data_IF_365248216903
#
_entry.id   IF_365248216903
#
_cell.length_a   1.000
_cell.length_b   1.000
_cell.length_c   1.000
_cell.angle_alpha   90.00
_cell.angle_beta   90.00
_cell.angle_gamma   90.00
#
_symmetry.space_group_name_H-M   'P 1'
#
loop_
_entity.id
_entity.type
_entity.pdbx_description
1 polymer ?
#
# COMPACT_ATOMS: atom_id res chain seq x y z
N UNK A 1 19.86 8.94 14.78
CA UNK A 1 19.19 8.16 14.11
C UNK A 1 19.44 9.13 12.64
N UNK A 2 20.10 7.32 11.83
CA UNK A 2 20.67 7.91 10.22
C UNK A 2 20.03 7.12 9.27
N UNK A 3 19.43 8.04 9.18
CA UNK A 3 18.38 7.57 7.39
C UNK A 3 19.23 7.67 6.31
N UNK A 4 19.38 6.28 5.50
CA UNK A 4 19.56 6.25 4.03
C UNK A 4 18.95 5.61 3.17
N UNK A 5 18.51 5.79 1.68
CA UNK A 5 18.00 5.63 0.86
C UNK A 5 18.67 4.94 0.01
N UNK A 6 18.36 3.80 -0.27
CA UNK A 6 18.88 2.58 -1.40
C UNK A 6 17.70 2.61 -2.50
N UNK A 7 18.17 2.91 -3.61
CA UNK A 7 17.44 3.29 -4.97
C UNK A 7 17.75 2.27 -6.22
N UNK A 8 17.17 0.99 -6.44
CA UNK A 8 17.76 0.08 -7.51
C UNK A 8 16.56 0.58 -8.55
N UNK A 9 16.97 0.84 -9.94
CA UNK A 9 16.59 0.78 -10.77
C UNK A 9 16.59 0.03 -12.37
N UNK A 10 17.65 -1.19 -11.67
CA UNK A 10 17.85 -1.78 -13.11
C UNK A 10 16.78 -3.15 -12.49
N UNK A 11 16.43 -3.55 -11.89
CA UNK A 11 15.79 -4.67 -11.02
C UNK A 11 14.32 -4.73 -11.88
N UNK A 12 13.91 -4.28 -13.18
CA UNK A 12 12.51 -4.27 -14.01
C UNK A 12 11.71 -3.29 -13.29
N UNK A 13 12.18 -1.89 -12.87
CA UNK A 13 11.38 -0.78 -12.48
C UNK A 13 12.12 -0.05 -11.30
N UNK A 14 12.03 0.67 -10.69
CA UNK A 14 12.23 1.54 -9.63
C UNK A 14 12.02 0.94 -8.43
N UNK A 15 12.89 0.91 -7.52
CA UNK A 15 12.71 0.48 -5.82
C UNK A 15 13.21 1.44 -5.25
N UNK A 16 12.74 1.94 -4.08
CA UNK A 16 13.46 2.58 -3.19
C UNK A 16 13.29 2.25 -1.87
N UNK A 17 14.16 1.84 -0.90
CA UNK A 17 13.96 1.02 0.20
C UNK A 17 14.97 2.19 1.14
N UNK A 18 13.97 2.66 2.22
CA UNK A 18 14.73 3.71 3.42
C UNK A 18 14.49 2.71 4.75
N UNK A 19 16.32 2.63 4.99
CA UNK A 19 16.96 2.30 6.19
C UNK A 19 16.78 3.42 7.35
N UNK A 20 16.67 2.76 8.69
CA UNK A 20 17.13 3.41 9.51
C UNK A 20 17.32 2.85 10.87
N UNK A 21 19.05 3.38 11.24
CA UNK A 21 20.05 2.82 11.64
C UNK A 21 20.38 1.54 11.17
N UNK A 22 19.94 0.94 9.77
CA UNK A 22 20.34 -0.26 8.90
C UNK A 22 19.37 -1.08 9.03
N UNK A 23 18.21 -0.55 8.99
CA UNK A 23 16.84 -1.94 9.44
C UNK A 23 16.10 -0.47 8.44
N UNK A 24 15.65 -2.05 7.31
CA UNK A 24 14.30 -1.63 6.92
C UNK A 24 13.05 -1.09 7.07
N UNK A 25 12.54 0.46 6.86
CA UNK A 25 11.61 0.45 7.79
C UNK A 25 10.50 1.14 6.67
N UNK A 26 10.99 1.59 5.11
CA UNK A 26 9.84 1.71 4.17
C UNK A 26 10.78 1.66 2.98
N UNK A 27 9.46 0.63 1.94
CA UNK A 27 9.60 0.28 0.75
C UNK A 27 8.78 0.64 -0.21
N UNK A 28 9.32 1.43 -0.82
CA UNK A 28 8.58 1.83 -2.20
C UNK A 28 8.91 1.46 -3.63
N UNK A 29 7.94 1.66 -4.33
CA UNK A 29 7.80 0.92 -5.55
C UNK A 29 7.64 2.22 -6.52
N UNK A 30 8.22 2.06 -7.77
CA UNK A 30 7.56 2.85 -8.87
C UNK A 30 6.75 2.09 -9.76
N UNK A 31 5.59 1.68 -9.41
CA UNK A 31 4.19 1.03 -9.65
C UNK A 31 5.04 1.68 -11.41
N UNK A 32 3.49 0.42 -12.47
CA UNK A 32 3.77 1.07 -14.09
C UNK A 32 2.75 2.76 -13.81
N UNK A 33 2.75 2.86 -15.10
CA UNK A 33 2.02 4.26 -15.62
C UNK A 33 0.48 4.63 -14.37
N UNK A 34 -0.08 4.09 -13.73
CA UNK A 34 -1.06 4.25 -13.03
C UNK A 34 -0.43 5.09 -11.45
N UNK A 35 0.70 4.53 -11.39
CA UNK A 35 1.15 5.12 -10.04
C UNK A 35 1.42 6.45 -10.36
N UNK A 36 1.92 6.95 -11.55
CA UNK A 36 2.65 8.22 -11.78
C UNK A 36 1.77 8.99 -11.98
N UNK A 37 0.47 9.10 -12.46
CA UNK A 37 -1.02 9.66 -12.39
C UNK A 37 -0.99 10.69 -11.03
N UNK A 38 -0.89 10.16 -10.24
CA UNK A 38 -0.88 11.14 -8.45
C UNK A 38 0.40 12.28 -8.95
N UNK A 39 0.03 13.35 -8.02
CA UNK A 39 0.45 14.54 -8.63
C UNK A 39 0.83 15.49 -9.90
N UNK A 40 0.71 14.59 -10.78
CA UNK A 40 0.57 14.84 -12.63
C UNK A 40 -0.37 15.53 -12.61
N UNK A 41 0.16 17.32 -13.66
CA UNK A 41 -0.83 17.73 -13.62
C UNK A 41 -0.91 17.50 -15.20
N UNK A 42 -2.57 17.78 -15.28
CA UNK A 42 -3.33 17.75 -16.60
C UNK A 42 -3.51 19.16 -17.32
N UNK A 43 -4.14 19.39 -18.25
CA UNK A 43 -4.96 20.17 -19.11
C UNK A 43 -6.12 18.93 -19.30
N UNK A 44 -7.38 19.64 -18.90
CA UNK A 44 -8.26 18.54 -18.69
C UNK A 44 -9.99 19.72 -19.16
N UNK A 45 -10.53 18.76 -20.03
CA UNK A 45 -12.05 19.42 -20.69
C UNK A 45 -12.87 18.69 -19.69
N UNK A 46 -13.64 19.45 -19.48
CA UNK A 46 -15.38 19.27 -18.66
C UNK A 46 -16.11 18.54 -19.38
N UNK A 47 -16.64 17.14 -19.72
CA UNK A 47 -17.21 16.34 -20.13
C UNK A 47 -18.60 16.64 -19.70
N UNK A 48 -18.97 16.24 -18.52
CA UNK A 48 -19.94 17.15 -17.96
C UNK A 48 -19.79 16.91 -16.18
N UNK A 49 -20.87 18.11 -16.14
CA UNK A 49 -21.55 17.81 -14.71
C UNK A 49 -22.33 16.97 -14.60
N UNK A 50 -22.37 16.74 -13.14
CA UNK A 50 -23.59 15.73 -12.43
C UNK A 50 -23.62 16.15 -10.80
N UNK A 51 -24.44 17.38 -11.01
CA UNK A 51 -24.67 18.04 -9.09
C UNK A 51 -25.41 17.16 -8.25
N UNK A 52 -26.07 16.07 -8.93
CA UNK A 52 -26.79 14.95 -7.93
C UNK A 52 -25.44 14.63 -7.17
N UNK A 53 -24.33 14.44 -7.74
CA UNK A 53 -23.09 13.94 -6.68
C UNK A 53 -22.30 14.68 -6.51
N UNK A 54 -22.43 16.18 -6.81
CA UNK A 54 -21.24 17.14 -6.27
C UNK A 54 -20.28 16.47 -6.75
N UNK A 55 -19.99 16.85 -8.57
CA UNK A 55 -18.87 15.97 -9.10
C UNK A 55 -19.08 16.70 -10.70
N UNK A 56 -17.97 16.45 -11.22
CA UNK A 56 -17.50 16.85 -12.97
C UNK A 56 -17.02 15.70 -13.36
N UNK A 57 -16.92 15.10 -14.43
CA UNK A 57 -16.36 14.60 -15.17
C UNK A 57 -15.21 15.13 -16.59
N UNK A 58 -13.97 14.88 -15.93
CA UNK A 58 -12.93 15.71 -17.23
C UNK A 58 -12.21 14.40 -17.81
N UNK A 59 -12.39 14.79 -19.05
CA UNK A 59 -11.36 14.31 -20.21
C UNK A 59 -10.09 15.02 -19.92
N UNK A 60 -9.03 13.78 -19.51
CA UNK A 60 -7.08 14.20 -19.31
C UNK A 60 -6.68 13.54 -20.34
N UNK A 61 -7.27 13.02 -21.42
CA UNK A 61 -6.39 12.37 -22.68
C UNK A 61 -6.42 10.94 -22.24
N UNK A 62 -7.14 10.41 -21.28
CA UNK A 62 -6.82 8.90 -21.10
C UNK A 62 -8.13 8.54 -21.24
N UNK A 63 -8.20 6.60 -21.29
CA UNK A 63 -9.34 6.09 -21.58
C UNK A 63 -10.54 6.70 -21.06
N UNK A 64 -10.01 6.53 -19.91
CA UNK A 64 -11.71 7.34 -18.74
C UNK A 64 -11.48 8.56 -18.44
N UNK A 65 -12.65 9.15 -18.48
CA UNK A 65 -12.61 10.22 -17.76
C UNK A 65 -12.56 10.23 -16.53
N UNK A 66 -11.74 11.38 -15.64
CA UNK A 66 -11.34 11.95 -14.14
C UNK A 66 -12.37 12.47 -13.48
N UNK A 67 -12.69 12.16 -11.98
CA UNK A 67 -13.86 12.40 -11.22
C UNK A 67 -13.09 13.75 -10.66
N UNK A 68 -13.75 14.82 -10.60
CA UNK A 68 -13.74 16.33 -9.80
C UNK A 68 -14.39 16.13 -9.06
N UNK A 69 -14.43 15.98 -7.63
CA UNK A 69 -15.50 16.59 -6.76
C UNK A 69 -15.47 17.99 -6.99
N UNK A 70 -16.73 18.69 -7.17
CA UNK A 70 -17.01 20.27 -6.72
C UNK A 70 -16.85 20.84 -5.23
N UNK A 71 -16.57 21.47 -5.25
CA UNK A 71 -16.96 22.41 -3.64
C UNK A 71 -17.91 23.22 -3.95
N UNK A 72 -18.63 23.55 -2.78
CA UNK A 72 -19.74 24.27 -3.18
C UNK A 72 -19.75 25.80 -3.79
N UNK A 73 -20.03 26.14 -4.50
CA UNK A 73 -20.03 27.95 -5.42
C UNK A 73 -19.55 27.48 -6.44
N UNK A 74 -18.34 26.23 -7.19
CA UNK A 74 -18.04 26.13 -7.97
C UNK A 74 -19.00 26.18 -9.26
N UNK A 75 -18.65 26.77 -10.51
CA UNK A 75 -19.90 26.55 -11.38
C UNK A 75 -19.13 26.20 -12.42
N UNK A 76 -18.81 24.59 -12.90
CA UNK A 76 -18.09 24.66 -14.05
C UNK A 76 -19.36 24.11 -15.40
N UNK A 77 -19.34 24.38 -16.62
CA UNK A 77 -20.21 23.98 -17.53
C UNK A 77 -19.59 22.62 -18.39
N UNK A 78 -20.01 22.10 -19.50
CA UNK A 78 -19.55 21.15 -20.62
C UNK A 78 -18.54 22.07 -21.08
N UNK A 79 -17.35 21.24 -21.87
CA UNK A 79 -16.49 22.03 -22.62
C UNK A 79 -15.15 23.54 -21.77
N UNK A 80 -15.75 23.77 -20.63
CA UNK A 80 -14.61 24.12 -19.90
C UNK A 80 -13.24 23.30 -19.79
N UNK A 81 -12.30 24.47 -20.38
CA UNK A 81 -10.77 24.12 -19.77
C UNK A 81 -10.33 24.10 -19.12
N UNK A 82 -9.78 23.20 -17.79
CA UNK A 82 -8.76 23.95 -16.48
C UNK A 82 -7.50 22.87 -16.68
N UNK A 83 -7.26 23.37 -15.75
CA UNK A 83 -5.66 22.17 -15.21
C UNK A 83 -6.08 21.55 -13.62
N UNK A 84 -6.20 20.51 -13.88
CA UNK A 84 -6.08 19.26 -12.86
C UNK A 84 -5.08 19.16 -12.46
N UNK A 85 -5.03 18.18 -11.09
CA UNK A 85 -3.86 17.63 -10.30
C UNK A 85 -4.61 16.30 -10.09
N UNK A 86 -3.58 15.38 -10.42
CA UNK A 86 -4.07 14.06 -9.81
C UNK A 86 -4.03 13.54 -8.71
N UNK A 87 -5.24 13.20 -7.50
CA UNK A 87 -4.40 13.21 -6.01
C UNK A 87 -4.70 11.51 -6.14
N UNK A 88 -5.68 11.07 -5.98
CA UNK A 88 -5.19 9.49 -5.26
C UNK A 88 -6.07 8.73 -6.78
N UNK A 89 -5.81 7.40 -6.83
CA UNK A 89 -5.83 6.32 -7.56
C UNK A 89 -7.51 6.09 -6.97
N UNK A 90 -8.07 5.37 -7.47
CA UNK A 90 -8.94 4.70 -7.24
C UNK A 90 -8.98 3.50 -7.22
N UNK A 91 -9.09 2.42 -6.41
CA UNK A 91 -9.11 1.03 -6.46
C UNK A 91 -9.42 0.08 -7.08
N UNK A 92 -10.74 1.05 -8.06
CA UNK A 92 -11.43 0.03 -9.16
C UNK A 92 -10.66 -0.07 -10.60
N UNK A 93 -10.51 -0.99 -10.98
CA UNK A 93 -10.53 -0.61 -12.77
C UNK A 93 -11.29 0.33 -13.26
N UNK A 94 -12.54 -0.13 -12.44
CA UNK A 94 -13.91 0.53 -13.54
C UNK A 94 -14.44 2.16 -13.13
N UNK A 95 -13.26 2.87 -12.20
CA UNK A 95 -13.15 4.19 -11.73
C UNK A 95 -11.91 5.25 -12.79
N UNK A 96 -12.44 6.33 -13.42
CA UNK A 96 -11.75 7.43 -13.99
C UNK A 96 -10.20 8.21 -12.76
N UNK A 97 -9.24 8.58 -12.43
CA UNK A 97 -8.50 8.99 -12.02
C UNK A 97 -9.38 10.04 -11.01
N UNK A 98 -9.09 10.03 -9.74
CA UNK A 98 -9.48 10.99 -8.68
C UNK A 98 -8.58 12.69 -9.35
N UNK A 99 -9.12 13.61 -9.34
CA UNK A 99 -8.25 15.15 -9.69
C UNK A 99 -9.17 15.92 -8.84
N UNK A 100 -8.13 17.06 -8.67
CA UNK A 100 -8.27 18.23 -7.85
C UNK A 100 -8.01 19.64 -8.85
N UNK A 101 -8.66 20.81 -8.57
CA UNK A 101 -8.30 21.79 -9.12
C UNK A 101 -7.52 22.54 -8.27
N UNK A 102 -7.15 22.31 -7.08
CA UNK A 102 -6.51 22.84 -6.30
C UNK A 102 -4.92 21.97 -6.13
N UNK A 103 -4.05 23.16 -7.32
CA UNK A 103 -2.66 22.57 -7.63
C UNK A 103 -1.71 22.75 -5.89
N UNK A 104 -0.82 21.64 -6.08
CA UNK A 104 0.21 21.76 -5.00
C UNK A 104 1.29 21.27 -5.97
N UNK A 105 2.48 22.56 -5.98
CA UNK A 105 3.57 22.41 -6.24
C UNK A 105 4.38 22.56 -4.81
N UNK A 106 5.11 20.91 -5.03
CA UNK A 106 5.46 20.57 -3.42
C UNK A 106 7.24 20.67 -3.77
N UNK A 107 7.57 21.70 -3.42
CA UNK A 107 9.16 21.93 -2.85
C UNK A 107 9.43 21.14 -1.83
N UNK A 108 10.53 21.30 -1.52
CA UNK A 108 11.83 20.64 0.24
C UNK A 108 11.06 21.23 1.06
N UNK A 109 10.86 22.72 1.17
CA UNK A 109 10.37 23.16 2.18
C UNK A 109 9.04 24.00 2.48
N UNK A 110 8.55 24.15 0.91
CA UNK A 110 7.41 24.69 0.59
C UNK A 110 6.86 23.75 -0.57
N UNK A 111 5.15 24.20 -0.29
CA UNK A 111 4.31 24.06 -1.24
C UNK A 111 3.44 25.20 -1.42
N UNK A 112 3.61 25.80 -2.64
CA UNK A 112 3.11 26.68 -3.39
C UNK A 112 1.54 26.17 -3.64
N UNK A 113 0.57 26.82 -3.64
CA UNK A 113 -1.05 26.53 -3.88
C UNK A 113 -1.09 28.01 -5.33
N UNK A 114 -1.20 27.68 -6.10
CA UNK A 114 -1.39 28.81 -6.92
C UNK A 114 -3.55 28.71 -6.79
N UNK A 115 -3.87 30.36 -7.16
CA UNK A 115 -5.14 30.64 -7.05
C UNK A 115 -5.85 30.61 -5.45
N UNK A 116 -5.12 30.23 -4.69
CA UNK A 116 -5.23 30.59 -3.34
C UNK A 116 -4.65 31.34 -2.67
N UNK A 117 -4.65 32.20 -1.49
CA UNK A 117 -4.32 33.22 -0.74
C UNK A 117 -4.21 32.58 0.69
N UNK A 118 -2.69 33.00 0.89
CA UNK A 118 -2.62 33.35 2.22
C UNK A 118 -1.05 32.10 2.68
N UNK A 119 -1.20 32.16 4.15
CA UNK A 119 0.29 31.29 4.55
C UNK A 119 0.17 30.06 5.67
N UNK A 120 0.27 29.54 5.66
CA UNK A 120 -0.04 28.14 6.09
C UNK A 120 1.22 27.42 6.58
N UNK A 121 1.22 27.13 8.35
CA UNK A 121 2.55 26.44 8.85
C UNK A 121 2.18 24.89 9.07
N UNK A 122 2.86 24.00 8.96
CA UNK A 122 2.46 22.18 9.15
C UNK A 122 2.86 22.46 11.16
N UNK A 123 1.45 21.51 11.04
CA UNK A 123 1.00 21.45 12.85
C UNK A 123 2.44 20.68 13.21
N UNK A 124 3.09 20.08 12.83
CA UNK A 124 4.28 19.59 12.63
C UNK A 124 5.25 20.25 13.62
N UNK A 125 5.36 21.53 13.18
CA UNK A 125 6.13 22.51 13.99
C UNK A 125 5.32 22.77 15.02
N UNK A 126 6.33 22.53 16.14
CA UNK A 126 5.48 22.94 17.32
C UNK A 126 5.97 24.31 17.98
N UNK A 127 7.07 24.58 18.16
CA UNK A 127 7.79 25.44 18.78
C UNK A 127 7.04 26.79 18.41
N UNK A 128 6.52 27.76 19.32
CA UNK A 128 5.74 29.36 18.72
C UNK A 128 7.08 29.70 18.25
N UNK A 129 7.95 30.05 19.02
CA UNK A 129 9.11 31.32 18.40
C UNK A 129 9.06 30.82 16.96
N UNK A 130 9.80 29.47 16.88
CA UNK A 130 9.86 29.07 15.56
C UNK A 130 8.47 29.55 14.31
N UNK A 131 7.54 29.15 14.43
CA UNK A 131 5.93 29.31 14.08
C UNK A 131 5.85 30.96 13.91
N UNK A 132 6.74 31.94 14.91
CA UNK A 132 5.66 33.47 14.42
C UNK A 132 7.29 33.75 14.03
N UNK A 133 8.76 33.15 13.73
CA UNK A 133 9.48 33.55 12.53
C UNK A 133 9.27 33.32 11.22
N UNK A 134 9.14 31.75 11.32
CA UNK A 134 8.31 31.08 9.90
C UNK A 134 7.57 31.83 9.11
N UNK A 135 6.29 32.11 10.15
CA UNK A 135 5.21 33.23 9.76
C UNK A 135 5.38 34.49 9.09
N UNK A 136 6.40 35.33 9.51
CA UNK A 136 6.83 36.12 9.38
C UNK A 136 7.77 36.71 7.68
N UNK A 137 8.60 35.38 7.71
CA UNK A 137 9.24 35.00 6.63
C UNK A 137 7.89 34.18 5.36
N UNK A 138 6.83 34.19 5.36
CA UNK A 138 6.35 33.13 4.89
C UNK A 138 5.45 34.61 4.17
N UNK A 139 5.21 35.72 5.03
CA UNK A 139 3.99 36.74 4.42
C UNK A 139 4.75 37.36 3.21
N UNK A 140 6.80 37.71 3.89
CA UNK A 140 7.29 38.36 2.83
C UNK A 140 7.62 37.55 1.39
N UNK A 141 7.43 36.35 1.70
CA UNK A 141 7.72 35.62 0.41
C UNK A 141 6.90 35.29 -0.38
N UNK A 142 5.73 34.85 0.39
CA UNK A 142 4.34 34.42 -0.87
C UNK A 142 3.85 35.37 -1.86
N UNK A 143 4.03 34.54 -3.05
CA UNK A 143 3.63 35.45 -4.29
C UNK A 143 2.34 35.87 -4.21
N UNK A 144 2.10 36.97 -5.26
CA UNK A 144 0.43 37.36 -5.34
C UNK A 144 -0.63 35.96 -5.80
N UNK A 145 -1.63 35.97 -5.35
CA UNK A 145 -2.56 35.00 -6.14
C UNK A 145 -1.68 33.57 -5.54
N UNK A 146 -1.36 33.78 -4.32
CA UNK A 146 -0.87 32.36 -4.40
C UNK A 146 -1.15 31.59 -2.77
N UNK A 147 -1.00 30.48 -2.16
CA UNK A 147 -0.92 30.24 -0.78
C UNK A 147 -0.21 29.48 -0.85
N UNK A 148 0.98 29.59 0.39
CA UNK A 148 2.40 29.15 0.83
C UNK A 148 1.68 27.89 1.96
N UNK A 149 2.14 27.02 1.71
CA UNK A 149 2.19 25.63 3.18
C UNK A 149 3.50 25.69 3.28
N UNK A 150 4.00 26.16 4.92
CA UNK A 150 5.82 25.76 5.33
C UNK A 150 5.64 24.67 5.59
N UNK A 151 6.52 23.78 5.45
CA UNK A 151 6.64 22.62 5.56
C UNK A 151 7.70 22.16 7.08
N UNK A 152 7.95 21.18 7.26
CA UNK A 152 8.44 21.35 9.20
C UNK A 152 9.91 21.13 8.29
N UNK A 153 10.82 21.08 7.27
CA UNK A 153 12.03 21.06 6.78
C UNK A 153 12.39 22.38 6.93
N UNK A 154 11.27 23.29 6.68
CA UNK A 154 11.94 25.09 7.30
C UNK A 154 12.17 25.35 8.23
N UNK A 155 12.72 24.77 9.47
CA UNK A 155 12.93 24.82 10.92
C UNK A 155 14.36 24.99 10.50
N UNK A 156 15.28 24.59 9.63
CA UNK A 156 16.62 24.54 9.54
C UNK A 156 17.00 25.51 8.25
N UNK A 157 16.13 26.25 7.88
CA UNK A 157 16.66 26.68 6.10
C UNK A 157 16.37 28.02 6.53
N UNK A 158 17.11 28.86 6.03
CA UNK A 158 17.44 30.47 5.51
C UNK A 158 16.01 31.07 4.60
N UNK A 159 15.94 32.47 4.89
CA UNK A 159 14.75 32.84 4.46
C UNK A 159 15.01 33.23 3.14
N UNK A 160 16.23 33.27 2.76
CA UNK A 160 17.03 33.07 0.92
C UNK A 160 16.86 32.32 0.26
N UNK A 161 17.29 30.99 1.21
CA UNK A 161 16.58 29.54 0.64
C UNK A 161 15.10 29.27 0.77
N UNK A 162 13.95 29.83 1.51
CA UNK A 162 12.74 29.63 1.28
C UNK A 162 12.33 30.33 0.27
N UNK A 163 13.13 31.65 -0.15
CA UNK A 163 12.10 32.16 -1.28
C UNK A 163 12.77 32.42 -2.50
N UNK A 164 14.01 31.22 -2.74
CA UNK A 164 14.84 31.13 -3.46
C UNK A 164 13.90 29.78 -4.59
N UNK A 165 13.38 28.76 -3.45
CA UNK A 165 12.14 27.99 -3.78
C UNK A 165 11.03 28.24 -4.11
N UNK A 166 10.66 29.36 -3.08
CA UNK A 166 9.18 29.63 -3.95
C UNK A 166 9.11 30.31 -5.42
N UNK A 167 10.12 31.38 -5.44
CA UNK A 167 10.69 32.19 -6.76
C UNK A 167 10.74 30.53 -7.85
N UNK A 168 11.77 29.41 -7.19
CA UNK A 168 11.45 28.03 -8.41
C UNK A 168 9.95 27.79 -8.59
N UNK A 169 9.35 27.34 -7.63
CA UNK A 169 8.17 26.70 -7.97
C UNK A 169 7.08 27.76 -8.70
N UNK A 170 7.04 29.28 -8.40
CA UNK A 170 6.08 30.35 -9.39
C UNK A 170 6.84 29.98 -10.70
N UNK A 171 7.71 30.19 -10.96
CA UNK A 171 8.17 30.41 -12.13
C UNK A 171 8.08 28.71 -13.00
N UNK A 172 8.12 27.56 -12.39
CA UNK A 172 7.49 26.42 -12.77
C UNK A 172 5.80 26.34 -13.15
N UNK A 173 5.22 27.04 -12.27
CA UNK A 173 3.73 26.99 -12.59
C UNK A 173 3.61 28.19 -13.22
N UNK A 174 4.07 29.08 -13.99
CA UNK A 174 4.03 30.13 -14.90
C UNK A 174 4.20 29.41 -16.44
N UNK A 175 5.51 28.87 -16.07
CA UNK A 175 5.63 27.75 -17.19
C UNK A 175 4.73 26.71 -17.79
N UNK A 176 4.05 25.93 -16.69
CA UNK A 176 2.98 24.92 -17.12
C UNK A 176 1.86 25.63 -17.35
N UNK A 177 1.63 26.76 -16.47
CA UNK A 177 0.34 27.18 -17.16
C UNK A 177 0.35 28.06 -18.63
N UNK A 178 1.41 28.69 -19.24
CA UNK A 178 2.12 28.95 -20.24
C UNK A 178 2.03 27.93 -21.36
N UNK A 179 2.09 26.26 -21.11
CA UNK A 179 2.09 25.35 -21.91
C UNK A 179 0.53 24.84 -21.84
N UNK A 180 0.04 25.16 -20.34
CA UNK A 180 -1.89 24.55 -20.94
C UNK A 180 -2.23 25.63 -22.00
N UNK A 181 -2.00 27.17 -22.06
CA UNK A 181 -2.16 28.05 -22.92
C UNK A 181 -2.06 27.24 -24.41
N UNK A 182 -1.21 26.99 -24.51
CA UNK A 182 -0.34 26.26 -25.98
C UNK A 182 -1.60 25.38 -26.91
N UNK A 183 -2.17 24.27 -25.42
CA UNK A 183 -2.62 22.96 -25.63
C UNK A 183 -4.02 22.96 -26.03
N UNK A 184 -4.16 22.94 -27.32
CA UNK A 184 -5.78 22.06 -28.13
C UNK A 184 -6.22 21.33 -27.67
N UNK A 185 -5.84 20.15 -27.25
CA UNK A 185 -6.59 18.84 -26.72
C UNK A 185 -6.03 18.58 -25.53
N UNK A 186 -7.31 17.61 -24.41
CA UNK A 186 -6.82 17.64 -23.36
C UNK A 186 -5.03 16.45 -23.54
N UNK A 187 -4.37 16.22 -22.49
CA UNK A 187 -3.50 15.46 -22.26
C UNK A 187 -2.48 16.09 -20.51
N UNK A 188 -1.63 15.24 -20.24
CA UNK A 188 -0.27 15.32 -19.60
C UNK A 188 0.18 16.94 -19.74
N UNK A 189 0.36 17.47 -19.01
CA UNK A 189 0.75 18.94 -18.75
C UNK A 189 2.33 18.81 -18.68
N UNK A 190 2.32 18.17 -16.73
CA UNK A 190 3.81 18.22 -15.99
C UNK A 190 3.35 16.61 -15.73
N UNK A 191 4.98 15.70 -15.93
CA UNK A 191 5.20 14.12 -15.10
C UNK A 191 5.72 14.37 -13.65
N UNK A 192 4.96 13.79 -13.28
CA UNK A 192 5.72 13.86 -10.85
C UNK A 192 7.03 13.53 -11.52
N UNK A 193 7.68 14.34 -10.52
CA UNK A 193 9.44 13.83 -10.56
C UNK A 193 9.55 11.97 -9.81
N UNK A 194 10.35 11.65 -10.82
CA UNK A 194 11.10 10.59 -10.08
C UNK A 194 11.25 10.06 -9.20
N UNK A 195 10.97 9.15 -8.48
CA UNK A 195 10.69 8.38 -7.03
C UNK A 195 11.73 8.62 -6.32
N UNK A 196 12.99 8.70 -6.50
CA UNK A 196 14.46 8.80 -5.99
C UNK A 196 14.42 10.37 -6.41
N UNK A 197 13.78 11.10 -6.60
CA UNK A 197 13.81 12.70 -6.50
C UNK A 197 12.81 12.93 -5.30
N UNK A 198 11.87 12.24 -5.52
CA UNK A 198 10.72 12.73 -4.44
C UNK A 198 10.69 12.26 -3.27
N UNK A 199 11.50 11.17 -2.68
CA UNK A 199 12.07 10.42 -1.94
C UNK A 199 12.87 11.35 -1.16
N UNK A 200 14.42 11.81 -2.19
CA UNK A 200 15.27 12.30 -1.44
C UNK A 200 14.94 13.56 -1.08
N UNK A 201 13.91 14.48 -2.05
CA UNK A 201 13.51 15.61 -1.26
C UNK A 201 12.63 15.73 0.29
N UNK A 202 11.83 14.52 0.49
CA UNK A 202 10.83 14.55 1.02
C UNK A 202 11.57 13.56 2.87
N UNK A 203 13.04 13.08 2.40
CA UNK A 203 13.90 12.68 3.43
C UNK A 203 14.97 13.52 3.93
N UNK A 204 14.76 14.72 3.00
CA UNK A 204 16.13 15.55 2.93
C UNK A 204 16.34 16.29 4.58
N UNK A 205 15.70 16.15 5.61
CA UNK A 205 15.78 16.87 6.68
C UNK A 205 17.07 15.70 7.44
N UNK A 206 16.72 14.62 7.21
CA UNK A 206 17.47 13.86 8.18
C UNK A 206 17.73 12.36 7.14
N UNK A 207 18.38 12.68 5.96
CA UNK A 207 19.23 11.67 5.09
C UNK A 207 20.21 11.87 5.21
N UNK A 208 21.38 11.07 5.32
CA UNK A 208 23.16 10.91 5.62
C UNK A 208 23.34 10.36 4.52
N UNK A 209 22.73 9.50 3.95
CA UNK A 209 23.26 8.35 2.31
C UNK A 209 21.85 8.28 1.50
N UNK A 210 22.27 8.52 0.47
CA UNK A 210 21.87 7.71 -1.02
C UNK A 210 22.48 7.24 -1.98
N UNK A 211 22.34 5.69 -2.04
CA UNK A 211 23.00 4.68 -2.58
C UNK A 211 22.16 4.68 -3.82
N UNK A 212 22.59 4.74 -5.42
CA UNK A 212 21.44 4.14 -6.51
C UNK A 212 22.64 4.08 -7.42
N UNK A 213 22.08 2.59 -8.35
CA UNK A 213 22.51 1.91 -9.44
C UNK A 213 22.41 2.57 -11.11
N UNK A 214 21.75 3.67 -11.00
CA UNK A 214 21.54 4.42 -12.48
C UNK A 214 22.04 5.88 -12.75
N UNK A 215 22.89 5.79 -13.46
CA UNK A 215 23.68 6.95 -13.76
C UNK A 215 22.63 8.26 -13.72
N UNK A 216 21.92 8.18 -14.65
CA UNK A 216 20.82 9.35 -15.08
C UNK A 216 20.33 9.68 -14.31
N UNK A 217 20.09 9.14 -12.98
CA UNK A 217 19.22 9.36 -11.63
C UNK A 217 20.44 9.95 -10.81
N UNK A 218 21.56 9.43 -10.97
CA UNK A 218 22.63 9.86 -10.07
C UNK A 218 23.04 11.21 -10.13
N UNK A 219 23.20 11.71 -11.76
CA UNK A 219 23.49 12.71 -12.24
C UNK A 219 22.34 13.40 -11.89
N UNK A 220 21.01 13.34 -12.05
CA UNK A 220 19.90 14.03 -11.38
C UNK A 220 20.03 14.55 -10.27
N UNK A 221 19.91 13.52 -9.58
CA UNK A 221 20.30 14.00 -8.30
C UNK A 221 21.23 14.89 -7.59
N UNK A 222 23.04 14.64 -8.36
CA UNK A 222 23.71 15.53 -8.15
C UNK A 222 23.29 17.36 -8.43
N UNK A 223 23.23 17.01 -9.50
CA UNK A 223 22.31 18.20 -9.78
C UNK A 223 21.41 19.00 -9.07
N UNK A 224 20.47 18.46 -8.78
CA UNK A 224 19.41 18.85 -7.49
C UNK A 224 20.27 19.86 -6.01
N UNK A 225 21.26 18.47 -5.63
CA UNK A 225 22.18 18.87 -4.71
C UNK A 225 22.90 20.28 -5.18
N UNK A 226 23.34 20.28 -6.29
CA UNK A 226 24.15 21.56 -6.61
C UNK A 226 23.36 23.06 -6.49
N UNK A 227 21.77 22.81 -7.14
CA UNK A 227 20.97 23.90 -7.08
C UNK A 227 20.43 24.20 -5.81
N UNK A 228 21.00 23.39 -4.59
CA UNK A 228 20.87 23.72 -2.97
C UNK A 228 19.47 23.52 -2.60
N UNK A 229 18.85 22.61 -3.68
CA UNK A 229 17.34 21.56 -3.17
C UNK A 229 17.65 20.51 -2.52
N UNK A 230 18.63 20.15 -2.24
CA UNK A 230 19.23 18.78 -1.19
C UNK A 230 20.08 19.26 -0.23
N UNK A 231 20.15 18.93 0.89
CA UNK A 231 21.06 18.96 1.91
C UNK A 231 22.69 19.20 1.44
N UNK A 232 23.61 19.87 1.80
CA UNK A 232 25.22 19.43 0.99
C UNK A 232 25.95 18.91 1.87
N UNK A 233 25.41 18.29 2.98
CA UNK A 233 25.55 17.51 3.34
C UNK A 233 25.27 15.16 3.40
N UNK A 234 24.15 15.31 2.72
CA UNK A 234 23.80 14.54 2.06
C UNK A 234 25.11 13.25 0.76
N UNK A 235 25.18 12.62 1.49
CA UNK A 235 26.08 11.55 0.54
C UNK A 235 25.38 11.08 -0.15
N UNK A 236 25.50 11.05 -1.81
CA UNK A 236 24.92 10.62 -2.76
C UNK A 236 26.37 9.64 -3.56
N UNK A 237 25.80 8.26 -3.33
CA UNK A 237 26.44 7.81 -4.35
C UNK A 237 26.49 6.88 -5.57
N UNK A 238 26.92 6.23 -6.61
CA UNK A 238 26.26 5.80 -7.14
C UNK A 238 27.40 4.17 -7.26
N UNK A 239 26.35 3.24 -7.18
CA UNK A 239 26.71 1.96 -7.46
C UNK A 239 26.48 1.09 -8.92
N UNK A 240 27.96 0.67 -9.19
CA UNK A 240 27.58 0.13 -10.48
C UNK A 240 27.59 -1.41 -10.36
N UNK A 241 27.34 -2.32 -9.67
CA UNK A 241 27.18 -3.30 -9.34
C UNK A 241 28.01 -4.69 -9.73
N UNK A 242 29.07 -4.08 -9.74
CA UNK A 242 30.26 -5.03 -10.43
C UNK A 242 30.34 -6.31 -9.65
N UNK A 243 30.19 -6.38 -8.11
CA UNK A 243 29.66 -7.52 -7.61
C UNK A 243 28.61 -8.17 -7.18
N UNK A 244 28.11 -7.28 -6.88
CA UNK A 244 26.21 -7.63 -5.83
C UNK A 244 25.69 -6.78 -6.40
N UNK A 245 24.38 -7.04 -6.49
CA UNK A 245 23.16 -6.65 -6.76
C UNK A 245 23.42 -5.43 -5.82
N UNK A 246 22.30 -4.52 -5.64
CA UNK A 246 22.60 -3.23 -4.85
C UNK A 246 21.75 -3.49 -3.73
N UNK A 247 20.42 -4.22 -3.79
CA UNK A 247 19.47 -4.96 -2.76
C UNK A 247 20.37 -5.72 -2.04
N UNK A 248 20.80 -6.97 -2.55
CA UNK A 248 21.73 -8.20 -1.98
C UNK A 248 22.87 -7.29 -0.71
N UNK A 249 23.17 -6.32 -1.37
CA UNK A 249 24.66 -5.76 -1.09
C UNK A 249 24.12 -5.13 0.80
N UNK A 250 23.05 -4.55 0.82
CA UNK A 250 22.60 -4.09 1.57
C UNK A 250 21.15 -5.02 2.64
N UNK A 251 21.21 -6.51 2.02
CA UNK A 251 20.62 -7.46 2.45
C UNK A 251 18.72 -7.12 2.58
N UNK A 252 18.70 -6.68 1.58
CA UNK A 252 16.96 -6.30 1.80
C UNK A 252 16.27 -6.91 1.42
N UNK A 253 16.21 -8.15 0.65
CA UNK A 253 14.90 -8.74 0.18
C UNK A 253 14.26 -9.91 1.24
N UNK A 254 15.41 -10.48 2.12
CA UNK A 254 14.88 -11.18 3.51
C UNK A 254 14.29 -9.96 4.23
N UNK A 255 14.19 -8.97 4.35
CA UNK A 255 13.21 -8.30 5.46
C UNK A 255 12.19 -8.03 4.64
N UNK A 256 12.00 -7.74 2.75
CA UNK A 256 10.67 -7.75 2.59
C UNK A 256 10.05 -9.15 2.52
N UNK A 257 10.79 -9.78 2.08
CA UNK A 257 9.89 -11.69 2.16
C UNK A 257 9.22 -11.38 3.74
N UNK A 258 9.65 -11.25 4.74
CA UNK A 258 9.33 -10.91 5.82
C UNK A 258 8.09 -10.34 6.36
N UNK A 259 8.08 -9.38 5.69
CA UNK A 259 6.88 -8.22 5.65
C UNK A 259 6.00 -8.89 5.19
N UNK A 260 5.92 -9.64 4.07
CA UNK A 260 4.90 -10.49 3.45
C UNK A 260 4.06 -11.80 3.99
N UNK A 261 4.86 -12.16 4.91
CA UNK A 261 4.31 -12.89 6.01
C UNK A 261 3.48 -12.33 7.08
N UNK A 262 2.27 -13.53 7.07
CA UNK A 262 1.31 -13.08 8.17
C UNK A 262 1.82 -12.82 9.46
N UNK A 263 3.04 -13.61 9.98
CA UNK A 263 3.99 -13.72 11.51
C UNK A 263 4.64 -12.92 10.89
N UNK A 264 4.74 -11.76 12.38
CA UNK A 264 6.18 -11.01 12.54
C UNK A 264 7.16 -11.51 14.01
N UNK A 265 8.21 -12.24 13.70
CA UNK A 265 8.74 -12.83 14.95
C UNK A 265 9.24 -11.76 16.03
N UNK A 266 9.11 -11.03 17.20
CA UNK A 266 9.74 -10.57 18.00
C UNK A 266 11.22 -10.66 18.16
N UNK A 267 12.11 -10.06 19.07
CA UNK A 267 13.28 -10.43 19.93
C UNK A 267 13.44 -11.06 21.32
N UNK A 268 12.53 -11.11 21.81
CA UNK A 268 11.83 -12.14 22.86
C UNK A 268 11.46 -13.13 22.28
N UNK A 269 11.24 -13.43 21.47
CA UNK A 269 10.56 -15.19 21.05
C UNK A 269 9.10 -14.77 20.69
N UNK A 270 8.37 -13.57 21.37
CA UNK A 270 7.04 -13.59 20.92
C UNK A 270 6.71 -13.22 19.45
N UNK A 271 5.72 -13.06 19.05
CA UNK A 271 5.64 -12.22 17.62
C UNK A 271 4.02 -11.94 17.32
N UNK A 272 4.12 -11.58 16.19
CA UNK A 272 2.97 -10.57 15.77
C UNK A 272 2.05 -11.25 14.73
N UNK A 273 0.77 -11.15 14.56
CA UNK A 273 0.01 -11.82 13.27
C UNK A 273 -0.63 -10.84 12.84
N UNK A 274 -0.23 -10.44 11.91
CA UNK A 274 -1.42 -9.46 10.60
C UNK A 274 -2.08 -10.17 10.11
N UNK A 275 -3.52 -9.40 10.07
CA UNK A 275 -4.88 -10.20 9.75
C UNK A 275 -5.17 -9.21 8.88
N UNK A 276 -5.64 -9.09 7.68
CA UNK A 276 -6.44 -8.06 6.58
C UNK A 276 -7.81 -8.11 6.70
N UNK A 277 -8.67 -7.41 7.03
CA UNK A 277 -9.96 -7.77 6.89
C UNK A 277 -10.20 -6.27 5.74
N UNK A 278 -11.62 -6.40 5.21
CA UNK A 278 -11.74 -5.37 3.79
C UNK A 278 -11.67 -3.64 4.95
N UNK A 279 -11.76 -3.80 5.98
CA UNK A 279 -12.66 -2.19 6.72
C UNK A 279 -11.37 -1.79 7.51
N UNK A 280 -10.60 -2.83 8.32
CA UNK A 280 -9.68 -2.52 9.37
C UNK A 280 -8.64 -3.99 8.93
N UNK A 281 -7.32 -3.43 10.11
CA UNK A 281 -6.24 -4.70 10.39
C UNK A 281 -6.20 -4.91 11.68
N UNK A 282 -6.28 -6.31 12.04
CA UNK A 282 -6.33 -6.30 13.18
C UNK A 282 -5.03 -7.25 13.35
N UNK A 283 -4.26 -7.14 14.51
CA UNK A 283 -3.08 -7.68 14.85
C UNK A 283 -3.17 -8.08 16.32
N UNK A 284 -2.80 -9.50 16.25
CA UNK A 284 -2.85 -10.21 17.36
C UNK A 284 -1.48 -10.42 18.03
N UNK A 285 -1.21 -9.95 19.59
CA UNK A 285 0.49 -10.14 19.92
C UNK A 285 0.40 -11.64 20.86
N UNK A 286 1.25 -12.17 20.47
CA UNK A 286 1.73 -13.48 21.12
C UNK A 286 2.76 -13.86 22.05
N UNK A 287 3.02 -14.25 23.16
CA UNK A 287 3.99 -14.50 23.45
C UNK A 287 4.91 -15.22 23.53
N UNK A 288 4.62 -16.44 22.28
CA UNK A 288 5.30 -17.54 22.08
C UNK A 288 5.31 -18.76 22.76
N UNK A 289 6.95 -18.47 22.79
CA UNK A 289 7.83 -19.65 23.55
C UNK A 289 8.30 -19.12 25.14
N UNK A 290 8.43 -17.86 25.42
CA UNK A 290 8.77 -17.18 26.05
C UNK A 290 8.18 -17.15 27.63
N UNK A 291 9.00 -17.70 28.29
CA UNK A 291 8.56 -17.93 29.90
C UNK A 291 9.84 -17.45 30.86
N UNK A 292 10.17 -16.54 30.46
CA UNK A 292 11.93 -15.69 31.34
C UNK A 292 11.09 -14.89 31.66
N UNK A 293 9.81 -14.69 32.31
CA UNK A 293 9.50 -13.19 33.47
C UNK A 293 9.68 -14.14 34.80
N UNK A 294 9.51 -13.28 35.74
CA UNK A 294 8.90 -13.38 37.09
C UNK A 294 8.06 -13.80 37.06
N UNK A 295 7.07 -13.27 36.46
CA UNK A 295 5.12 -13.28 36.41
C UNK A 295 4.91 -12.97 35.10
N UNK A 296 3.55 -13.57 34.93
CA UNK A 296 2.74 -13.44 33.67
C UNK A 296 3.10 -11.84 33.23
N UNK A 297 2.21 -11.13 34.27
CA UNK A 297 2.39 -9.32 34.40
C UNK A 297 3.78 -8.97 33.51
N UNK A 298 5.15 -9.33 33.94
CA UNK A 298 5.88 -8.77 33.57
C UNK A 298 6.63 -9.50 32.51
N UNK A 299 6.51 -10.52 31.66
CA UNK A 299 6.39 -11.34 30.75
C UNK A 299 5.65 -10.31 29.29
N UNK A 300 4.13 -10.39 29.83
CA UNK A 300 3.43 -9.83 29.08
C UNK A 300 3.87 -8.16 28.95
N UNK A 301 4.23 -7.29 29.77
CA UNK A 301 4.98 -6.02 29.76
C UNK A 301 5.83 -6.10 28.65
N UNK A 302 6.69 -6.55 28.95
CA UNK A 302 8.18 -7.03 27.72
C UNK A 302 7.96 -7.24 26.62
N UNK A 303 7.09 -8.29 25.99
CA UNK A 303 6.56 -8.46 25.04
C UNK A 303 5.85 -7.49 24.03
N UNK A 304 4.31 -7.06 24.98
CA UNK A 304 4.00 -5.79 24.80
C UNK A 304 4.72 -4.58 24.09
N UNK A 305 5.95 -4.35 24.54
CA UNK A 305 6.82 -3.25 24.65
C UNK A 305 7.47 -3.17 23.08
N UNK A 306 7.85 -4.67 23.20
CA UNK A 306 8.70 -5.24 21.87
C UNK A 306 8.04 -5.09 20.56
N UNK A 307 6.07 -5.37 21.02
CA UNK A 307 5.42 -5.43 19.94
C UNK A 307 5.00 -4.07 19.42
N UNK A 308 4.96 -3.13 19.98
CA UNK A 308 4.65 -2.02 19.37
C UNK A 308 5.56 -1.08 19.01
N UNK A 309 6.66 -1.36 18.99
CA UNK A 309 7.91 -1.09 18.75
C UNK A 309 7.82 -1.42 17.07
N UNK A 310 7.63 -2.91 17.38
CA UNK A 310 7.79 -3.83 15.93
C UNK A 310 6.39 -3.37 14.98
N UNK A 311 5.63 -3.08 15.67
CA UNK A 311 4.27 -2.88 14.88
C UNK A 311 4.61 -1.77 14.05
N UNK A 312 5.39 -0.75 14.87
CA UNK A 312 4.88 1.10 14.65
C UNK A 312 5.89 0.67 12.75
N UNK A 313 7.24 -0.34 13.12
CA UNK A 313 7.81 -0.47 11.85
C UNK A 313 6.84 -1.12 10.65
N UNK A 314 6.59 -1.84 11.42
CA UNK A 314 5.74 -3.16 10.33
C UNK A 314 4.52 -2.13 9.50
N UNK A 315 3.74 -1.18 10.45
CA UNK A 315 3.05 -0.35 9.81
C UNK A 315 3.06 0.33 8.41
N UNK A 316 4.97 1.42 8.79
CA UNK A 316 5.27 1.72 7.87
C UNK A 316 5.87 1.18 6.33
N UNK A 317 6.29 -0.37 6.96
CA UNK A 317 7.36 -1.34 6.26
C UNK A 317 5.91 -1.84 4.91
N UNK A 318 4.64 -2.17 5.38
CA UNK A 318 3.86 -2.85 4.98
C UNK A 318 2.87 -1.60 3.94
N UNK A 319 3.05 0.06 4.15
CA UNK A 319 2.27 0.84 4.30
C UNK A 319 0.92 0.55 4.42
N UNK A 320 0.65 -0.09 5.98
CA UNK A 320 -0.70 -0.41 6.51
C UNK A 320 -1.30 1.37 6.86
N UNK A 321 -2.49 1.11 6.46
CA UNK A 321 -3.21 2.71 6.71
C UNK A 321 -4.99 2.06 6.88
N UNK A 322 -5.28 3.15 7.38
CA UNK A 322 -7.07 2.98 7.80
C UNK A 322 -7.02 2.69 9.26
N UNK A 323 -8.22 1.99 9.82
CA UNK A 323 -8.28 1.10 11.19
C UNK A 323 -7.22 -0.12 11.48
N UNK A 324 -6.68 0.45 12.31
CA UNK A 324 -5.76 -0.59 13.10
C UNK A 324 -5.78 -1.03 14.43
N UNK A 325 -6.52 -2.46 14.60
CA UNK A 325 -6.80 -3.07 16.21
C UNK A 325 -5.52 -3.63 16.46
N UNK A 326 -4.83 -3.51 17.82
CA UNK A 326 -4.44 -4.76 17.80
C UNK A 326 -4.53 -4.88 19.84
N UNK A 327 -4.35 -6.51 19.45
CA UNK A 327 -5.17 -7.17 20.56
C UNK A 327 -3.65 -7.47 21.30
N UNK A 328 -3.33 -7.09 22.58
CA UNK A 328 -2.17 -7.34 23.16
C UNK A 328 -2.26 -7.87 24.37
N UNK A 329 -1.30 -8.85 24.90
CA UNK A 329 -0.77 -9.74 25.92
C UNK A 329 -1.78 -8.99 26.64
N UNK A 330 -2.72 -9.35 27.57
CA UNK A 330 -3.49 -8.75 28.73
C UNK A 330 -2.06 -8.34 30.08
N UNK A 331 -2.96 -6.87 30.80
CA UNK A 331 -2.12 -6.58 31.77
C UNK A 331 -3.07 -6.30 32.57
N UNK A 332 -2.71 -6.82 33.94
CA UNK A 332 -3.59 -6.76 35.06
C UNK A 332 -3.53 -4.82 35.64
N UNK A 333 -2.35 -4.21 35.45
CA UNK A 333 -1.91 -2.88 35.28
C UNK A 333 -1.71 -1.64 34.69
N UNK A 334 -2.49 -0.62 35.28
CA UNK A 334 -3.02 0.40 34.83
C UNK A 334 -0.98 1.16 34.21
N UNK A 335 -0.35 0.84 35.25
CA UNK A 335 0.83 1.21 34.97
C UNK A 335 1.73 1.10 33.65
N UNK A 336 1.08 -0.54 33.59
CA UNK A 336 1.88 -1.33 32.67
C UNK A 336 1.22 -1.25 30.94
N UNK A 337 -0.27 -0.49 30.99
CA UNK A 337 -1.01 0.30 30.17
C UNK A 337 -0.68 1.21 29.58
N UNK A 338 -0.21 2.05 30.48
CA UNK A 338 0.51 3.41 30.04
C UNK A 338 1.78 3.15 29.92
N UNK A 339 2.96 2.64 30.31
CA UNK A 339 3.70 2.11 29.64
C UNK A 339 4.24 1.52 28.17
N UNK A 340 3.21 0.82 27.85
CA UNK A 340 2.74 0.27 26.35
C UNK A 340 2.57 1.95 25.31
N UNK A 341 1.60 2.36 26.00
CA UNK A 341 0.81 3.24 25.20
C UNK A 341 2.02 4.64 24.80
N UNK A 342 2.90 4.98 25.88
CA UNK A 342 4.16 5.70 26.08
C UNK A 342 4.70 5.35 24.82
N UNK A 343 5.51 3.84 25.15
CA UNK A 343 6.44 3.23 23.95
C UNK A 343 5.59 3.42 22.61
N UNK A 344 4.33 3.37 22.24
CA UNK A 344 3.91 3.11 20.63
C UNK A 344 3.58 4.72 20.66
N UNK A 345 3.61 5.48 21.00
CA UNK A 345 3.08 7.61 21.04
C UNK A 345 4.66 7.15 20.84
N UNK A 346 5.81 7.23 21.22
CA UNK A 346 7.15 7.61 20.79
C UNK A 346 7.17 6.83 19.62
N UNK A 347 7.20 5.32 19.72
CA UNK A 347 7.47 4.35 18.27
C UNK A 347 7.37 5.06 16.86
N UNK A 348 6.08 5.75 16.85
CA UNK A 348 5.01 6.34 15.88
C UNK A 348 5.68 7.69 15.44
N UNK A 349 6.52 8.31 16.01
CA UNK A 349 7.32 9.71 16.09
C UNK A 349 7.51 10.04 14.82
N UNK A 350 8.29 9.10 13.80
CA UNK A 350 9.13 8.85 13.00
C UNK A 350 8.30 8.18 11.79
N UNK A 351 7.58 8.43 11.91
CA UNK A 351 6.12 8.18 10.66
C UNK A 351 5.85 9.30 10.02
N UNK A 352 5.75 9.49 8.62
CA UNK A 352 5.65 10.33 8.24
C UNK A 352 4.13 10.91 7.87
N UNK A 353 3.32 9.96 7.80
CA UNK A 353 2.03 9.54 7.77
C UNK A 353 1.35 9.91 9.21
N UNK A 354 0.41 10.80 9.12
CA UNK A 354 -0.46 11.06 10.89
C UNK A 354 -0.91 9.82 11.11
N UNK A 355 -0.27 9.46 12.67
CA UNK A 355 -1.15 8.28 13.40
C UNK A 355 -2.10 9.12 14.80
N UNK A 356 -3.07 8.66 14.54
CA UNK A 356 -3.82 8.92 15.84
C UNK A 356 -4.02 7.21 16.74
N UNK A 357 -3.77 7.45 17.74
CA UNK A 357 -3.32 6.72 19.26
C UNK A 357 -5.27 7.00 19.90
N UNK A 358 -6.45 6.08 19.99
CA UNK A 358 -7.34 6.55 20.66
C UNK A 358 -7.14 6.03 22.10
N UNK A 359 -6.27 4.76 22.59
CA UNK A 359 -5.92 4.18 23.40
C UNK A 359 -6.02 2.79 23.88
N UNK A 360 -6.37 2.24 24.68
CA UNK A 360 -6.56 0.76 24.98
C UNK A 360 -8.03 0.42 25.45
N UNK A 361 -8.82 0.43 25.19
CA UNK A 361 -10.18 -0.19 25.97
C UNK A 361 -10.61 -0.86 27.05
N UNK A 362 -11.53 -1.38 27.23
CA UNK A 362 -12.09 -2.40 28.29
C UNK A 362 -11.38 -3.56 28.02
N UNK A 363 -11.82 -3.96 26.72
CA UNK A 363 -11.59 -4.99 26.12
C UNK A 363 -10.13 -6.07 25.87
N UNK A 364 -8.78 -4.76 26.59
CA UNK A 364 -7.01 -4.73 26.47
C UNK A 364 -7.25 -4.40 24.95
N UNK A 365 -7.90 -4.41 23.98
CA UNK A 365 -7.68 -3.55 22.53
C UNK A 365 -6.83 -2.39 22.48
N UNK A 366 -6.08 -2.13 21.87
CA UNK A 366 -5.09 -0.91 21.53
C UNK A 366 -5.94 -0.53 19.82
N UNK A 367 -6.32 0.52 20.26
CA UNK A 367 -7.09 1.17 19.03
C UNK A 367 -6.70 2.33 18.32
N UNK A 368 -6.29 2.32 17.17
CA UNK A 368 -5.54 3.61 16.27
C UNK A 368 -6.12 3.56 14.93
N UNK A 369 -5.35 4.70 14.21
CA UNK A 369 -5.83 5.08 12.51
C UNK A 369 -4.67 5.50 12.11
N UNK A 370 -3.87 4.85 11.19
CA UNK A 370 -3.15 5.49 10.66
C UNK A 370 -3.39 6.21 8.76
N UNK A 371 -2.80 7.45 8.73
CA UNK A 371 -3.44 7.85 7.15
C UNK A 371 -2.86 7.00 5.87
N UNK A 372 -3.86 6.80 5.07
CA UNK A 372 -3.49 5.92 4.01
C UNK A 372 -2.44 7.12 2.75
N UNK A 373 -1.27 6.54 2.21
CA UNK A 373 -0.75 7.52 1.05
C UNK A 373 -1.14 6.30 -0.34
N UNK A 374 -0.41 5.19 0.00
CA UNK A 374 0.03 4.21 -1.16
C UNK A 374 -0.91 3.12 -1.08
N UNK A 375 -0.41 2.16 -1.76
CA UNK A 375 -0.54 0.85 -1.72
C UNK A 375 0.23 0.18 -0.95
N UNK A 376 -1.02 -0.48 -0.09
CA UNK A 376 0.19 -1.64 0.75
C UNK A 376 1.11 -2.87 0.17
N UNK A 377 1.69 -2.65 0.87
CA UNK A 377 3.32 -3.29 0.22
C UNK A 377 2.47 -5.01 -0.18
N UNK A 378 1.90 -5.67 0.13
CA UNK A 378 1.23 -6.91 -0.03
C UNK A 378 0.29 -6.98 -1.10
N UNK A 379 -0.69 -5.73 -1.36
CA UNK A 379 -1.49 -5.60 -2.57
C UNK A 379 -0.43 -5.42 -3.76
N UNK A 380 0.63 -4.75 -3.70
CA UNK A 380 1.51 -4.19 -4.62
C UNK A 380 2.27 -5.35 -5.27
N UNK A 381 2.77 -6.65 -4.59
CA UNK A 381 3.32 -7.48 -4.81
C UNK A 381 2.77 -9.42 -4.67
N UNK A 382 1.59 -9.21 -4.03
CA UNK A 382 0.73 -10.34 -4.53
C UNK A 382 -0.18 -10.16 -5.08
N UNK A 383 -0.50 -11.43 -5.79
CA UNK A 383 -1.78 -11.38 -6.04
C UNK A 383 -2.55 -12.36 -5.71
N UNK A 384 -4.14 -12.37 -5.74
CA UNK A 384 -5.21 -13.34 -5.00
C UNK A 384 -4.75 -14.75 -5.52
N UNK A 385 -4.86 -15.56 -4.64
CA UNK A 385 -4.53 -17.02 -5.32
C UNK A 385 -5.89 -17.12 -5.89
N UNK A 386 -5.57 -18.17 -7.04
CA UNK A 386 -6.69 -18.63 -7.90
C UNK A 386 -7.43 -19.64 -7.54
N UNK A 387 -6.84 -20.28 -6.38
CA UNK A 387 -7.11 -21.53 -6.22
C UNK A 387 -8.64 -21.32 -5.10
N UNK A 388 -8.19 -20.65 -3.89
CA UNK A 388 -9.00 -20.34 -2.92
C UNK A 388 -9.82 -19.03 -2.81
N UNK A 389 -9.27 -18.29 -4.12
CA UNK A 389 -9.83 -16.61 -4.27
C UNK A 389 -9.68 -16.23 -2.94
N UNK A 390 -9.01 -15.78 -2.16
CA UNK A 390 -8.49 -15.32 -1.41
C UNK A 390 -8.97 -15.50 0.34
N UNK A 391 -9.99 -16.49 0.37
CA UNK A 391 -10.11 -17.01 1.46
C UNK A 391 -8.93 -18.29 2.49
N UNK A 392 -8.64 -18.23 1.86
CA UNK A 392 -7.38 -19.01 2.68
C UNK A 392 -7.99 -20.68 3.30
N UNK A 393 -9.15 -21.14 2.46
CA UNK A 393 -9.57 -22.04 3.16
C UNK A 393 -9.89 -22.71 1.60
N UNK A 394 -10.00 -24.21 1.57
CA UNK A 394 -10.90 -25.29 0.50
C UNK A 394 -11.76 -25.87 1.46
N UNK A 395 -12.95 -26.71 1.09
CA UNK A 395 -13.31 -27.87 0.94
C UNK A 395 -12.72 -28.97 1.71
N UNK A 396 -13.01 -29.84 2.20
CA UNK A 396 -12.16 -31.00 2.61
C UNK A 396 -13.03 -31.86 1.38
N UNK A 397 -12.19 -33.34 1.25
CA UNK A 397 -11.96 -34.14 0.47
C UNK A 397 -13.25 -34.71 0.33
N UNK A 398 -13.77 -35.02 1.46
CA UNK A 398 -15.36 -35.55 1.93
C UNK A 398 -16.71 -34.93 1.37
N UNK A 399 -16.27 -33.40 1.47
CA UNK A 399 -17.45 -32.49 0.77
C UNK A 399 -17.62 -32.25 -0.39
N UNK A 400 -16.54 -32.42 -0.97
CA UNK A 400 -15.91 -32.66 -2.44
C UNK A 400 -16.61 -33.47 -3.07
N UNK A 401 -15.94 -34.86 -2.55
CA UNK A 401 -16.68 -36.14 -2.63
C UNK A 401 -18.43 -36.23 -2.78
N UNK A 402 -18.92 -35.91 -1.66
CA UNK A 402 -20.30 -35.93 -1.93
C UNK A 402 -21.03 -34.90 -2.82
N UNK A 403 -20.44 -33.68 -3.33
CA UNK A 403 -21.09 -32.78 -4.28
C UNK A 403 -20.86 -33.38 -5.09
N UNK A 404 -20.11 -34.26 -5.67
CA UNK A 404 -19.90 -34.75 -7.08
C UNK A 404 -20.68 -36.22 -7.26
N UNK A 405 -20.65 -36.73 -6.28
CA UNK A 405 -21.59 -37.99 -6.28
C UNK A 405 -23.46 -37.17 -6.34
N UNK A 406 -23.76 -35.99 -5.53
CA UNK A 406 -24.93 -35.39 -5.83
C UNK A 406 -25.17 -35.20 -6.74
N UNK A 407 -24.13 -34.39 -7.46
CA UNK A 407 -24.42 -34.12 -9.27
C UNK A 407 -24.30 -35.46 -9.79
N UNK A 408 -24.00 -36.94 -10.13
CA UNK A 408 -24.05 -38.39 -10.65
C UNK A 408 -25.58 -38.13 -10.08
N UNK A 409 -26.11 -38.28 -9.20
CA UNK A 409 -27.69 -38.72 -8.98
C UNK A 409 -28.76 -37.66 -9.32
N UNK A 410 -28.03 -36.26 -9.39
CA UNK A 410 -29.27 -35.33 -10.39
C UNK A 410 -29.19 -35.83 -11.63
N UNK A 411 -28.13 -36.05 -12.67
CA UNK A 411 -28.01 -36.61 -13.59
C UNK A 411 -28.53 -37.84 -13.93
N UNK A 412 -28.36 -38.48 -12.73
CA UNK A 412 -29.68 -40.65 -12.98
C UNK A 412 -31.26 -39.98 -12.70
N UNK A 413 -31.00 -38.79 -11.76
CA UNK A 413 -32.62 -38.43 -12.11
C UNK A 413 -33.25 -37.84 -13.09
N UNK A 414 -32.04 -37.07 -13.68
CA UNK A 414 -33.10 -36.45 -15.35
C UNK A 414 -32.99 -36.99 -16.35
N UNK A 415 -32.42 -39.01 -15.79
CA UNK A 415 -33.12 -39.73 -16.97
C UNK A 415 -31.67 -40.07 -17.85
N UNK A 416 -30.48 -39.48 -17.25
CA UNK A 416 -29.08 -40.28 -17.78
C UNK A 416 -28.97 -41.59 -17.09
N UNK A 417 -28.78 -42.85 -18.22
CA UNK A 417 -28.82 -44.20 -17.73
C UNK A 417 -27.34 -44.10 -18.41
N UNK A 418 -26.73 -44.87 -17.29
CA UNK A 418 -24.98 -45.64 -18.09
C UNK A 418 -23.86 -45.39 -16.50
N UNK A 419 -23.02 -45.77 -16.78
CA UNK A 419 -22.05 -45.59 -15.51
C UNK A 419 -21.76 -44.25 -15.60
N UNK A 420 -21.51 -43.27 -14.62
CA UNK A 420 -20.56 -42.07 -13.95
C UNK A 420 -19.58 -42.16 -13.61
N UNK A 421 -18.35 -41.46 -14.57
CA UNK A 421 -17.01 -41.41 -14.12
C UNK A 421 -17.01 -39.80 -13.76
N UNK A 422 -16.33 -40.01 -12.35
CA UNK A 422 -16.02 -38.79 -11.57
C UNK A 422 -14.45 -38.47 -11.87
N UNK A 423 -13.96 -37.68 -12.58
CA UNK A 423 -12.90 -36.55 -12.64
C UNK A 423 -12.62 -35.89 -10.98
N UNK A 424 -11.74 -36.13 -10.07
CA UNK A 424 -11.61 -35.76 -8.95
C UNK A 424 -10.02 -35.57 -8.32
N UNK A 425 -9.00 -34.51 -7.66
CA UNK A 425 -7.98 -34.65 -7.34
C UNK A 425 -7.98 -35.58 -6.56
N UNK A 426 -6.23 -36.21 -6.25
CA UNK A 426 -6.21 -37.68 -5.88
C UNK A 426 -6.82 -38.03 -4.65
N UNK A 427 -6.60 -37.29 -3.46
CA UNK A 427 -6.98 -36.99 -2.00
C UNK A 427 -8.76 -37.23 -2.36
N UNK A 428 -9.34 -36.59 -2.65
CA UNK A 428 -10.88 -36.31 -3.06
C UNK A 428 -11.47 -38.08 -4.06
N UNK A 429 -11.14 -38.33 -4.74
CA UNK A 429 -11.24 -39.59 -5.92
C UNK A 429 -10.88 -40.58 -4.79
N UNK A 430 -10.08 -40.66 -4.05
CA UNK A 430 -9.42 -41.81 -2.70
C UNK A 430 -10.84 -41.79 -1.75
N UNK A 431 -11.11 -40.92 -1.55
CA UNK A 431 -12.06 -40.80 -0.70
C UNK A 431 -13.83 -41.04 -1.02
N UNK A 432 -13.91 -40.49 -2.72
CA UNK A 432 -14.94 -40.92 -3.08
C UNK A 432 -14.98 -42.40 -3.32
N UNK A 433 -14.08 -43.33 -3.87
CA UNK A 433 -14.01 -44.76 -3.84
C UNK A 433 -14.56 -45.28 -2.72
N UNK A 434 -13.95 -45.02 -1.62
CA UNK A 434 -14.69 -45.50 -0.04
C UNK A 434 -15.79 -45.35 0.13
N UNK A 435 -16.09 -44.46 -0.39
CA UNK A 435 -18.17 -43.90 -0.28
C UNK A 435 -19.00 -44.97 -0.80
N UNK A 436 -20.16 -45.22 -0.36
CA UNK A 436 -21.12 -46.30 -0.97
C UNK A 436 -22.04 -45.88 -2.06
N UNK A 437 -22.01 -47.03 -3.30
CA UNK A 437 -22.73 -46.91 -4.18
C UNK A 437 -24.21 -46.13 -3.69
N UNK A 438 -24.66 -44.99 -4.49
CA UNK A 438 -25.98 -44.35 -4.08
C UNK A 438 -26.71 -45.51 -4.49
N UNK A 439 -28.03 -45.44 -3.74
CA UNK A 439 -28.76 -46.66 -4.19
C UNK A 439 -30.18 -45.86 -5.52
N UNK A 440 -30.44 -46.69 -6.29
CA UNK A 440 -30.76 -45.95 -7.44
C UNK A 440 -30.35 -45.14 -8.34
N UNK A 441 -29.07 -45.21 -8.31
CA UNK A 441 -28.10 -44.04 -9.15
C UNK A 441 -27.66 -45.53 -10.19
N UNK A 442 -27.04 -45.27 -11.40
CA UNK A 442 -26.07 -46.27 -12.13
C UNK A 442 -24.77 -46.03 -11.60
N UNK A 443 -23.95 -47.25 -11.79
CA UNK A 443 -22.65 -47.38 -11.04
C UNK A 443 -21.44 -46.02 -10.93
N UNK A 444 -21.33 -45.99 -10.27
CA UNK A 444 -20.19 -44.67 -10.30
C UNK A 444 -18.63 -44.87 -9.72
N UNK A 445 -17.96 -44.12 -10.73
CA UNK A 445 -16.74 -44.58 -10.89
C UNK A 445 -15.84 -43.28 -10.15
N UNK A 446 -14.81 -43.37 -9.54
CA UNK A 446 -13.60 -42.28 -9.08
C UNK A 446 -12.29 -42.44 -9.83
N UNK A 447 -12.01 -41.53 -10.25
CA UNK A 447 -10.87 -40.75 -11.06
C UNK A 447 -9.88 -39.86 -10.90
N UNK A 448 -9.04 -39.88 -10.25
CA UNK A 448 -7.71 -39.98 -10.14
C UNK A 448 -7.46 -38.37 -11.28
N UNK A 449 -7.63 -36.85 -11.04
CA UNK A 449 -6.84 -36.04 -11.83
C UNK A 449 -6.35 -35.24 -11.57
N UNK A 450 -5.25 -34.74 -12.60
CA UNK A 450 -4.28 -33.45 -12.09
C UNK A 450 -5.02 -32.15 -11.93
N UNK A 451 -6.24 -31.75 -12.01
CA UNK A 451 -6.86 -30.92 -11.74
C UNK A 451 -6.70 -29.94 -10.73
N UNK A 452 -7.37 -29.09 -9.83
CA UNK A 452 -7.68 -28.26 -9.06
C UNK A 452 -8.59 -28.74 -7.98
N UNK A 453 -7.83 -28.78 -6.31
CA UNK A 453 -8.31 -29.31 -5.15
C UNK A 453 -10.04 -29.53 -5.00
N UNK A 454 -10.93 -28.28 -5.54
CA UNK A 454 -12.32 -28.36 -5.68
C UNK A 454 -12.97 -28.33 -6.96
N UNK A 455 -12.41 -28.42 -7.70
CA UNK A 455 -13.11 -29.05 -9.11
C UNK A 455 -13.27 -30.27 -9.26
N UNK A 456 -13.89 -30.82 -9.85
CA UNK A 456 -15.05 -32.00 -10.13
C UNK A 456 -15.51 -32.13 -11.22
N UNK A 457 -15.30 -33.17 -12.26
CA UNK A 457 -16.41 -32.94 -13.45
C UNK A 457 -16.93 -34.22 -13.50
N UNK A 458 -18.61 -34.35 -13.99
CA UNK A 458 -19.30 -36.16 -13.45
C UNK A 458 -19.50 -36.05 -15.01
N UNK A 459 -18.68 -37.42 -15.51
CA UNK A 459 -19.20 -37.72 -16.97
C UNK A 459 -19.78 -39.06 -17.52
N UNK A 460 -20.34 -39.51 -18.45
CA UNK A 460 -20.92 -40.21 -18.75
C UNK A 460 -19.90 -40.79 -20.15
N UNK A 461 -19.08 -41.91 -19.97
CA UNK A 461 -18.07 -42.74 -20.97
C UNK A 461 -18.80 -42.56 -22.33
N UNK A 462 -18.58 -41.99 -22.95
CA UNK A 462 -19.01 -42.88 -24.27
C UNK A 462 -18.67 -44.11 -24.94
N UNK A 463 -19.59 -44.64 -25.36
CA UNK A 463 -19.58 -46.63 -25.61
C UNK A 463 -19.40 -47.25 -24.05
N UNK A 464 -20.01 -46.91 -22.78
CA UNK A 464 -19.83 -47.72 -21.80
C UNK A 464 -18.42 -48.07 -21.03
N UNK A 465 -16.94 -47.69 -22.38
CA UNK A 465 -16.05 -48.06 -21.73
C UNK A 465 -15.49 -47.03 -20.49
N UNK A 466 -15.28 -47.86 -19.47
CA UNK A 466 -14.64 -46.95 -18.12
C UNK A 466 -12.99 -47.33 -18.07
N UNK A 467 -12.33 -46.05 -17.80
CA UNK A 467 -10.79 -45.76 -18.04
C UNK A 467 -10.30 -46.82 -16.57
N UNK A 468 -9.34 -47.48 -17.02
CA UNK A 468 -8.42 -48.46 -16.35
C UNK A 468 -8.55 -48.41 -14.95
N UNK A 469 -8.19 -46.76 -14.92
CA UNK A 469 -7.66 -45.93 -13.75
C UNK A 469 -8.86 -45.84 -12.73
N UNK A 470 -9.61 -45.90 -13.48
CA UNK A 470 -11.02 -45.72 -12.29
C UNK A 470 -11.50 -46.89 -11.44
N UNK A 471 -11.48 -46.07 -9.95
CA UNK A 471 -12.08 -47.11 -9.04
C UNK A 471 -13.71 -47.10 -8.45
N UNK A 472 -14.34 -48.31 -8.63
CA UNK A 472 -15.69 -48.61 -8.95
C UNK A 472 -15.87 -47.85 -6.98
N UNK A 473 -16.89 -47.71 -6.55
CA UNK A 473 -17.57 -46.95 -5.12
C UNK A 473 -17.92 -48.39 -4.92
N UNK A 474 -18.04 -48.73 -3.33
CA UNK A 474 -17.91 -49.57 -2.55
C UNK A 474 -19.45 -50.09 -2.93
N UNK A 475 -20.08 -51.34 -3.32
CA UNK A 475 -21.31 -51.74 -3.12
C UNK A 475 -21.30 -52.36 -1.38
N UNK A 476 -22.59 -51.93 -1.10
CA UNK A 476 -22.97 -52.77 0.20
C UNK A 476 -23.03 -53.93 0.02
N UNK A 477 -22.59 -54.76 0.91
CA UNK A 477 -22.65 -56.39 0.47
C UNK A 477 -24.05 -57.27 1.52
#
# INVERSE_FOLDING_TARGET
>A
MKRELIVDCRSGGMRAAVLEDGELVELHMEGGEPDRQTETLYYGRVQAVRPSVHAAFVEIGQELNAFLPLEEGVKLKSGDMLIVQGVAKQTTQSKGLRVSTRINLTGRALVLIPGETGVHISKKVKNPETRARLAEIGRAICPPDCAIIIRTASETVSAEQLQAEAEMLLKSWQETNQRAKGMVKPGVLTKPEPLSLRLTRDLAGNLERVVINDGDEFDALRQVQKDGRLPPQTHIEYDDEQKTLLFDAFNLETPIDKALKKRVWLPCGGYLIFDFAEALTVIDVNSGKMVTGKSMEETALRVNLEAVKELARQLRLRDVGGIVIVDLIDMEKDKNRQAVLVALKDAVKSDRMPVKIEGITRLGLLEMTRKRKGEQLRRALRTTCSVCSGSGELLCEEEIARRALRQARRMALAGQRGPFVICLAEKAAKVLAAMPQPANCPPVYALASGGYREKFSVMQPCEGEIPEQAAALQTDK
#
